data_IF_950754512065
#
_entry.id   IF_950754512065
#
_cell.length_a   1.000
_cell.length_b   1.000
_cell.length_c   1.000
_cell.angle_alpha   90.00
_cell.angle_beta   90.00
_cell.angle_gamma   90.00
#
_symmetry.space_group_name_H-M   'P 1'
#
loop_
_entity.id
_entity.type
_entity.pdbx_description
1 polymer ?
#
# COMPACT_ATOMS: atom_id res chain seq x y z
N UNK A 1 30.93 -46.58 -54.07
CA UNK A 1 30.36 -45.07 -53.93
C UNK A 1 29.41 -44.74 -52.97
N UNK A 2 29.67 -45.23 -51.13
CA UNK A 2 28.83 -45.28 -50.68
C UNK A 2 29.21 -44.76 -48.64
N UNK A 3 30.92 -44.40 -49.18
CA UNK A 3 31.71 -43.66 -47.64
C UNK A 3 31.72 -42.43 -47.67
N UNK A 4 31.18 -42.05 -48.55
CA UNK A 4 30.93 -40.40 -48.56
C UNK A 4 29.71 -39.55 -47.61
N UNK A 5 28.85 -39.82 -47.46
CA UNK A 5 27.49 -39.10 -47.09
C UNK A 5 27.11 -39.52 -45.74
N UNK A 6 27.84 -40.06 -45.23
CA UNK A 6 28.10 -40.59 -43.38
C UNK A 6 28.56 -39.45 -42.75
N UNK A 7 30.23 -39.36 -43.19
CA UNK A 7 30.28 -38.35 -42.92
C UNK A 7 29.95 -36.37 -42.47
N UNK A 8 28.99 -36.29 -43.68
CA UNK A 8 28.48 -35.30 -43.80
C UNK A 8 27.22 -34.76 -42.94
N UNK A 9 27.17 -36.29 -42.43
CA UNK A 9 25.85 -36.16 -41.54
C UNK A 9 25.81 -35.80 -40.42
N UNK A 10 26.77 -36.53 -39.73
CA UNK A 10 27.96 -36.68 -38.43
C UNK A 10 28.12 -34.93 -38.54
N UNK A 11 28.94 -34.33 -39.18
CA UNK A 11 29.32 -32.98 -39.51
C UNK A 11 27.84 -31.69 -39.08
N UNK A 12 27.07 -32.28 -39.70
CA UNK A 12 25.71 -31.51 -39.57
C UNK A 12 25.16 -31.25 -38.10
N UNK A 13 25.07 -32.96 -37.47
CA UNK A 13 24.48 -32.99 -36.38
C UNK A 13 25.03 -32.13 -35.15
N UNK A 14 27.01 -32.15 -35.56
CA UNK A 14 27.60 -31.37 -34.34
C UNK A 14 27.36 -29.75 -34.85
N UNK A 15 27.30 -29.36 -35.44
CA UNK A 15 27.29 -28.14 -35.71
C UNK A 15 25.85 -27.38 -35.04
N UNK A 16 24.90 -28.53 -35.31
CA UNK A 16 23.59 -27.71 -34.46
C UNK A 16 23.85 -28.07 -33.46
N UNK A 17 24.21 -28.80 -32.93
CA UNK A 17 24.51 -29.08 -30.93
C UNK A 17 25.18 -28.40 -30.31
N UNK A 18 26.58 -27.04 -31.40
CA UNK A 18 26.53 -25.87 -31.22
C UNK A 18 26.04 -24.79 -30.77
N UNK A 19 25.18 -24.76 -31.88
CA UNK A 19 24.40 -23.79 -32.03
C UNK A 19 23.40 -23.50 -31.07
N UNK A 20 22.27 -24.82 -30.17
CA UNK A 20 21.19 -24.86 -29.38
C UNK A 20 22.25 -24.64 -28.19
N UNK A 21 23.78 -25.07 -27.52
CA UNK A 21 24.16 -24.92 -26.32
C UNK A 21 24.50 -23.50 -25.75
N UNK A 22 24.27 -22.04 -27.31
CA UNK A 22 24.63 -21.23 -26.86
C UNK A 22 23.49 -20.40 -26.20
N UNK A 23 22.33 -20.42 -27.04
CA UNK A 23 21.13 -20.40 -26.67
C UNK A 23 20.11 -20.65 -25.14
N UNK A 24 20.98 -21.76 -24.75
CA UNK A 24 20.28 -22.09 -23.52
C UNK A 24 20.97 -21.19 -22.45
N UNK A 25 22.38 -20.59 -22.67
CA UNK A 25 22.97 -20.31 -21.27
C UNK A 25 22.39 -18.15 -21.37
N UNK A 26 21.88 -17.78 -22.52
CA UNK A 26 21.48 -16.62 -22.30
C UNK A 26 20.31 -16.32 -21.75
N UNK A 27 19.47 -17.28 -21.10
CA UNK A 27 18.03 -17.19 -20.76
C UNK A 27 18.14 -17.32 -19.08
N UNK A 28 19.04 -17.38 -18.34
CA UNK A 28 19.55 -17.36 -16.79
C UNK A 28 19.68 -16.39 -16.61
N UNK A 29 20.11 -15.21 -16.72
CA UNK A 29 20.45 -13.90 -16.20
C UNK A 29 19.18 -12.95 -16.70
N UNK A 30 18.04 -13.45 -15.91
CA UNK A 30 16.99 -12.30 -15.73
C UNK A 30 17.55 -10.57 -15.65
N UNK A 31 16.96 -9.76 -15.83
CA UNK A 31 17.33 -8.44 -15.92
C UNK A 31 17.38 -8.13 -13.85
N UNK A 32 18.61 -7.85 -14.06
CA UNK A 32 19.03 -7.62 -12.50
C UNK A 32 17.40 -6.66 -12.01
N UNK A 33 16.66 -7.32 -11.01
CA UNK A 33 16.01 -6.82 -9.78
C UNK A 33 16.57 -5.59 -9.51
N UNK A 34 16.06 -4.51 -10.06
CA UNK A 34 15.97 -2.98 -9.70
C UNK A 34 16.15 -3.11 -8.72
N UNK A 35 16.38 -2.59 -7.08
CA UNK A 35 16.74 -2.99 -5.90
C UNK A 35 15.68 -1.07 -5.53
N UNK A 36 14.19 -1.26 -5.37
CA UNK A 36 13.62 -0.37 -5.32
C UNK A 36 14.36 0.40 -4.00
N UNK A 37 14.35 1.51 -4.09
CA UNK A 37 15.04 2.66 -2.87
C UNK A 37 14.08 2.12 -1.34
N UNK A 38 14.87 2.11 -0.15
CA UNK A 38 13.98 2.01 0.89
C UNK A 38 12.80 3.09 0.72
N UNK A 39 11.67 2.19 1.41
CA UNK A 39 10.10 3.64 1.89
C UNK A 39 11.14 4.87 2.82
N UNK A 40 11.36 4.14 3.39
CA UNK A 40 12.06 5.95 4.40
C UNK A 40 12.97 6.88 3.76
N UNK A 41 13.47 6.52 2.67
CA UNK A 41 14.56 7.48 1.96
C UNK A 41 13.44 8.68 1.41
N UNK A 42 12.07 7.89 1.00
CA UNK A 42 10.86 8.80 0.16
C UNK A 42 10.15 9.93 0.92
N UNK A 43 10.29 9.43 2.70
CA UNK A 43 9.23 10.05 3.45
C UNK A 43 9.84 11.49 3.04
N UNK A 44 10.77 11.92 2.86
CA UNK A 44 11.32 13.53 3.11
C UNK A 44 10.64 14.36 2.01
N UNK A 45 10.70 13.50 1.03
CA UNK A 45 9.75 14.12 -0.58
C UNK A 45 8.39 14.61 -0.53
N UNK A 46 7.48 13.99 0.70
CA UNK A 46 6.23 14.06 1.08
C UNK A 46 6.12 15.04 2.76
N UNK A 47 7.30 15.25 3.06
CA UNK A 47 7.06 15.91 4.44
C UNK A 47 6.20 14.88 6.06
N UNK A 48 7.11 13.61 5.65
CA UNK A 48 6.09 13.05 6.22
C UNK A 48 7.52 12.66 7.27
N UNK A 49 7.02 12.62 8.59
CA UNK A 49 7.77 11.75 9.42
C UNK A 49 7.95 10.97 9.93
N UNK A 50 8.75 10.12 9.79
CA UNK A 50 9.32 8.57 10.12
C UNK A 50 8.72 8.10 11.42
N UNK A 51 8.05 7.05 11.34
CA UNK A 51 7.85 6.74 12.15
C UNK A 51 8.85 5.03 13.22
N UNK A 52 9.09 5.20 14.26
CA UNK A 52 10.02 4.56 15.54
C UNK A 52 10.04 3.03 14.63
N UNK A 53 11.47 2.50 14.20
CA UNK A 53 11.02 1.43 13.68
C UNK A 53 11.25 0.37 14.14
N UNK A 54 9.54 -0.43 13.53
CA UNK A 54 9.50 -1.81 14.06
C UNK A 54 8.12 -1.32 15.16
N UNK A 55 8.33 -0.05 15.38
CA UNK A 55 6.78 -0.30 16.02
C UNK A 55 5.73 -0.51 15.28
N UNK A 56 4.62 -1.35 16.25
CA UNK A 56 3.07 -1.15 15.61
C UNK A 56 2.06 0.13 16.70
N UNK A 57 1.28 0.72 15.53
CA UNK A 57 0.04 1.40 15.87
C UNK A 57 -0.74 0.62 16.79
N UNK A 58 -1.18 1.46 17.80
CA UNK A 58 -2.56 0.75 18.66
C UNK A 58 -3.26 -0.39 18.01
N UNK A 59 -3.78 -1.31 18.14
CA UNK A 59 -4.75 -1.83 17.72
C UNK A 59 -6.27 -1.43 18.04
N UNK A 60 -7.24 -1.96 17.45
CA UNK A 60 -8.50 -0.93 17.03
C UNK A 60 -9.19 -2.06 16.59
N UNK A 61 -11.26 -2.36 17.16
CA UNK A 61 -11.78 -2.50 16.25
C UNK A 61 -12.88 -1.50 16.41
N UNK A 62 -13.39 -1.98 15.24
CA UNK A 62 -14.92 -0.67 15.42
C UNK A 62 -15.70 -1.03 14.31
N UNK A 63 -17.02 -0.08 14.21
CA UNK A 63 -18.06 -0.66 13.17
C UNK A 63 -17.55 0.60 12.44
N UNK A 64 -17.58 0.35 10.91
CA UNK A 64 -17.82 1.53 9.89
C UNK A 64 -19.70 2.45 10.27
N UNK A 65 -19.32 3.62 9.49
CA UNK A 65 -20.72 4.11 9.44
C UNK A 65 -22.07 3.25 8.99
N UNK A 66 -21.70 2.34 8.00
CA UNK A 66 -22.05 1.33 7.30
C UNK A 66 -22.60 0.47 8.34
N UNK A 67 -22.34 -0.16 9.21
CA UNK A 67 -22.24 -1.16 10.21
C UNK A 67 -21.21 -2.51 10.27
N UNK A 68 -20.67 -2.52 9.06
CA UNK A 68 -19.32 -3.63 8.96
C UNK A 68 -18.45 -3.05 10.57
N UNK A 69 -18.02 -4.19 10.97
CA UNK A 69 -16.88 -4.56 11.63
C UNK A 69 -15.51 -4.32 10.98
N UNK A 70 -14.34 -3.69 11.43
CA UNK A 70 -13.51 -3.40 11.15
C UNK A 70 -12.57 -3.13 12.29
N UNK A 71 -11.38 -3.52 12.02
CA UNK A 71 -9.98 -3.87 13.12
C UNK A 71 -8.99 -3.89 12.70
N UNK A 72 -7.64 -2.91 13.19
CA UNK A 72 -6.71 -2.78 11.98
C UNK A 72 -5.43 -4.14 11.91
N UNK A 73 -6.41 -5.23 13.08
CA UNK A 73 -5.52 -6.35 12.89
C UNK A 73 -5.94 -7.20 11.69
N UNK A 74 -7.20 -6.72 11.74
CA UNK A 74 -8.37 -7.68 10.74
C UNK A 74 -7.34 -7.09 8.66
N UNK A 75 -6.87 -6.26 8.83
CA UNK A 75 -6.06 -5.55 7.94
C UNK A 75 -4.59 -6.25 7.81
N UNK A 76 -4.26 -6.86 8.38
CA UNK A 76 -2.60 -7.33 7.97
C UNK A 76 -2.58 -8.31 6.60
N UNK A 77 -1.47 -7.69 6.40
CA UNK A 77 -1.01 -8.17 4.65
C UNK A 77 -1.45 -7.15 3.78
N UNK A 78 -2.51 -6.14 4.24
CA UNK A 78 -2.59 -4.90 3.34
C UNK A 78 -1.99 -4.04 3.57
N UNK A 79 -1.59 -2.54 2.81
CA UNK A 79 -1.01 -1.77 2.93
C UNK A 79 -2.47 -0.81 3.60
N UNK A 80 -2.01 0.00 4.81
CA UNK A 80 -3.29 0.64 5.27
C UNK A 80 -3.00 2.47 5.23
N UNK A 81 -3.71 2.89 4.37
CA UNK A 81 -3.56 4.96 4.91
C UNK A 81 -4.81 4.94 5.66
N UNK A 82 -4.74 5.33 6.63
CA UNK A 82 -5.38 5.20 7.91
C UNK A 82 -4.94 7.15 8.41
N UNK A 83 -6.31 7.86 7.83
CA UNK A 83 -6.45 9.21 7.92
C UNK A 83 -7.67 9.58 9.07
N UNK A 84 -7.38 10.39 9.93
CA UNK A 84 -8.01 11.26 11.15
C UNK A 84 -8.80 12.29 10.75
N UNK A 85 -9.87 12.50 10.33
CA UNK A 85 -10.56 13.54 10.04
C UNK A 85 -11.87 13.70 10.52
N UNK A 86 -12.41 15.08 10.57
CA UNK A 86 -14.04 15.54 10.38
C UNK A 86 -14.91 16.05 9.35
N UNK A 87 -15.58 16.25 9.40
CA UNK A 87 -16.53 16.72 8.06
C UNK A 87 -16.95 18.38 8.27
N UNK A 88 -16.36 18.95 9.15
CA UNK A 88 -16.14 20.37 9.37
C UNK A 88 -14.74 20.71 8.92
N UNK A 89 -13.81 19.95 9.05
CA UNK A 89 -12.61 20.20 9.00
C UNK A 89 -12.34 20.66 7.16
N UNK A 90 -11.52 22.13 6.95
CA UNK A 90 -11.33 22.81 5.87
C UNK A 90 -10.46 21.69 5.43
N UNK A 91 -9.35 21.47 6.18
CA UNK A 91 -8.05 20.91 5.28
C UNK A 91 -8.13 19.33 4.52
N UNK A 92 -9.01 19.04 5.74
CA UNK A 92 -9.67 17.38 5.12
C UNK A 92 -10.50 17.21 4.14
N UNK A 93 -11.37 17.84 4.14
CA UNK A 93 -12.05 17.90 2.69
C UNK A 93 -11.64 17.53 1.36
N UNK A 94 -10.56 18.43 1.02
CA UNK A 94 -9.68 18.41 -0.37
C UNK A 94 -9.46 16.47 -0.52
N UNK A 95 -8.47 16.32 0.77
CA UNK A 95 -8.38 14.88 0.30
C UNK A 95 -9.03 14.03 0.72
N UNK A 96 -10.40 14.10 0.72
CA UNK A 96 -11.33 12.86 1.04
C UNK A 96 -11.37 12.24 -0.84
N UNK A 97 -11.57 13.14 -1.42
CA UNK A 97 -11.96 12.66 -2.59
C UNK A 97 -10.46 11.76 -3.74
N UNK A 98 -9.39 12.38 -3.11
CA UNK A 98 -7.87 12.03 -3.04
C UNK A 98 -7.98 10.44 -2.58
N UNK A 99 -8.57 10.22 -1.54
CA UNK A 99 -8.23 8.96 -0.83
C UNK A 99 -9.21 7.95 -1.58
N UNK A 100 -10.14 8.85 -1.93
CA UNK A 100 -11.25 8.00 -2.79
C UNK A 100 -10.50 7.69 -4.15
N UNK A 101 -10.02 7.93 -4.79
CA UNK A 101 -9.33 7.65 -5.98
C UNK A 101 -8.06 6.74 -5.30
N UNK A 102 -7.58 6.96 -4.74
CA UNK A 102 -6.50 6.06 -4.51
C UNK A 102 -7.08 4.54 -3.86
N UNK A 103 -8.46 4.60 -2.95
CA UNK A 103 -8.67 3.58 -2.73
C UNK A 103 -9.15 2.74 -3.87
N UNK A 104 -9.56 3.28 -4.75
CA UNK A 104 -10.09 2.51 -6.15
C UNK A 104 -9.10 1.78 -6.85
N UNK A 105 -8.08 2.88 -7.40
CA UNK A 105 -6.65 2.31 -8.07
C UNK A 105 -5.62 1.49 -7.50
N UNK A 106 -6.05 1.38 -6.06
CA UNK A 106 -4.77 0.23 -5.47
C UNK A 106 -5.54 -1.09 -4.49
N UNK A 107 -6.81 -0.70 -4.59
CA UNK A 107 -7.74 -2.15 -3.63
C UNK A 107 -7.27 -3.24 -4.23
N UNK A 108 -7.24 -3.37 -5.22
CA UNK A 108 -6.84 -4.78 -5.66
C UNK A 108 -6.00 -5.05 -5.41
N UNK A 109 -4.62 -4.50 -5.46
CA UNK A 109 -3.41 -4.38 -5.57
C UNK A 109 -2.39 -4.48 -3.69
N UNK A 110 -3.61 -4.49 -2.98
CA UNK A 110 -3.64 -4.60 -1.40
C UNK A 110 -3.66 -3.00 -0.25
N UNK A 111 -3.77 -2.06 -1.19
CA UNK A 111 -3.95 -0.60 -0.46
C UNK A 111 -5.41 -0.97 0.41
N UNK A 112 -5.65 0.02 1.28
CA UNK A 112 -6.76 -0.10 2.42
C UNK A 112 -6.85 1.66 2.42
N UNK A 113 -7.82 2.34 2.29
CA UNK A 113 -7.38 3.59 2.94
C UNK A 113 -8.73 3.60 4.52
N UNK A 114 -9.08 4.21 5.09
CA UNK A 114 -9.86 4.08 6.40
C UNK A 114 -9.55 5.38 7.05
N UNK A 115 -11.08 5.60 7.16
CA UNK A 115 -11.01 6.92 7.60
C UNK A 115 -11.95 6.95 9.47
N UNK A 116 -10.84 7.23 10.31
CA UNK A 116 -11.53 7.64 11.27
C UNK A 116 -12.07 9.00 11.41
N UNK A 117 -13.20 8.98 11.79
CA UNK A 117 -14.14 9.99 11.89
C UNK A 117 -14.17 10.60 13.27
N UNK A 118 -13.27 11.90 13.39
CA UNK A 118 -13.76 12.08 15.17
C UNK A 118 -14.36 12.77 15.65
N UNK A 119 -15.09 12.54 16.66
CA UNK A 119 -16.49 13.16 17.84
C UNK A 119 -17.58 13.31 16.45
N UNK A 120 -18.06 12.69 15.39
CA UNK A 120 -18.76 12.49 14.75
C UNK A 120 -19.86 11.27 14.57
N UNK A 121 -20.72 11.35 14.60
CA UNK A 121 -21.73 10.02 14.59
C UNK A 121 -21.77 9.18 13.62
N UNK A 122 -22.59 8.49 13.10
CA UNK A 122 -22.51 7.88 11.56
C UNK A 122 -23.81 8.46 10.93
N UNK A 123 -24.75 9.35 11.13
CA UNK A 123 -25.42 9.46 10.11
C UNK A 123 -25.13 10.77 9.53
N UNK A 124 -23.85 11.79 10.03
CA UNK A 124 -23.16 13.20 9.50
C UNK A 124 -22.44 12.48 8.77
N UNK A 125 -22.22 11.31 8.99
CA UNK A 125 -20.54 10.55 8.44
C UNK A 125 -21.60 10.14 6.73
N UNK A 126 -22.55 9.15 6.78
CA UNK A 126 -23.19 8.67 5.51
C UNK A 126 -23.71 9.90 4.69
N UNK A 127 -24.15 10.95 5.54
CA UNK A 127 -24.09 12.21 4.37
C UNK A 127 -23.12 12.71 4.13
N UNK A 128 -22.21 12.66 4.26
CA UNK A 128 -21.18 13.15 3.47
C UNK A 128 -20.56 12.57 2.96
N UNK A 129 -20.37 10.74 3.06
CA UNK A 129 -20.16 10.17 2.26
C UNK A 129 -20.80 9.84 1.19
N UNK A 130 -21.56 10.12 0.92
CA UNK A 130 -22.69 10.33 -0.22
C UNK A 130 -22.56 11.37 -0.84
N UNK A 131 -22.39 12.64 -0.37
CA UNK A 131 -21.62 13.55 -1.12
C UNK A 131 -21.10 13.45 -1.60
N UNK A 132 -20.01 13.29 -1.15
CA UNK A 132 -18.39 12.61 -2.15
C UNK A 132 -17.91 11.70 -2.70
N UNK A 133 -19.11 11.21 -2.75
CA UNK A 133 -19.52 9.27 -3.64
C UNK A 133 -17.96 8.47 -2.89
N UNK A 134 -17.79 8.88 -1.68
CA UNK A 134 -16.78 7.54 -0.72
C UNK A 134 -17.59 6.50 -0.77
N UNK A 135 -16.38 5.38 -0.94
CA UNK A 135 -16.60 4.22 -0.61
C UNK A 135 -16.03 3.33 0.36
N UNK A 136 -14.61 4.02 0.68
CA UNK A 136 -13.83 3.50 1.39
C UNK A 136 -14.52 3.43 2.78
N UNK A 137 -14.00 2.51 3.56
CA UNK A 137 -14.29 2.46 5.30
C UNK A 137 -14.40 3.30 5.99
N UNK A 138 -15.54 3.81 6.53
CA UNK A 138 -15.17 5.29 7.30
C UNK A 138 -15.75 4.73 8.99
N UNK A 139 -15.15 5.34 9.91
CA UNK A 139 -15.17 4.91 11.43
C UNK A 139 -15.99 5.91 11.86
N UNK A 140 -16.76 5.69 12.40
CA UNK A 140 -17.28 6.96 13.63
C UNK A 140 -16.57 6.47 14.82
N UNK A 141 -16.06 7.96 15.24
CA UNK A 141 -15.05 7.70 16.54
C UNK A 141 -16.26 8.56 17.82
N UNK A 142 -17.22 8.59 17.65
CA UNK A 142 -17.95 9.50 18.59
C UNK A 142 -17.51 10.34 20.03
N UNK A 143 -16.73 9.17 20.53
CA UNK A 143 -16.35 9.41 21.60
C UNK A 143 -14.49 9.96 21.91
N UNK A 144 -13.97 9.91 20.87
CA UNK A 144 -12.47 10.32 20.57
C UNK A 144 -11.86 9.42 21.09
N UNK A 145 -12.13 7.98 21.74
CA UNK A 145 -11.38 7.01 22.28
C UNK A 145 -10.08 6.67 20.56
N UNK A 146 -10.17 6.30 19.86
CA UNK A 146 -9.53 5.76 18.86
C UNK A 146 -8.31 7.02 18.91
N UNK A 147 -8.92 8.64 18.14
CA UNK A 147 -8.02 10.13 18.61
C UNK A 147 -7.11 9.58 19.41
N UNK A 148 -7.40 9.73 20.73
CA UNK A 148 -6.84 9.45 21.87
C UNK A 148 -6.02 8.56 22.40
N UNK A 149 -6.23 7.13 22.07
CA UNK A 149 -5.77 6.26 21.46
C UNK A 149 -4.44 6.43 20.87
N UNK A 150 -4.37 6.82 19.78
CA UNK A 150 -3.14 7.57 18.82
C UNK A 150 -2.85 8.55 19.00
N UNK A 151 -2.49 9.33 19.84
CA UNK A 151 -2.37 10.84 20.44
C UNK A 151 -2.63 11.97 18.92
N UNK A 152 -3.49 12.31 18.73
CA UNK A 152 -4.02 12.45 17.17
C UNK A 152 -4.26 13.74 18.02
N UNK A 153 -3.51 15.04 17.87
CA UNK A 153 -3.80 16.56 18.27
C UNK A 153 -4.29 17.60 17.38
N UNK A 154 -4.18 17.09 16.09
CA UNK A 154 -4.50 17.52 15.24
C UNK A 154 -4.99 16.96 13.54
N UNK A 155 -6.01 17.85 12.46
CA UNK A 155 -6.22 16.98 11.55
C UNK A 155 -5.90 18.02 9.78
N UNK A 156 -5.98 16.88 9.20
CA UNK A 156 -5.80 15.70 9.46
C UNK A 156 -4.64 15.21 9.82
N UNK A 157 -4.45 14.09 10.12
CA UNK A 157 -3.74 13.17 10.41
C UNK A 157 -3.62 11.75 10.38
N UNK A 158 -2.76 11.47 9.14
CA UNK A 158 -2.56 10.39 8.41
C UNK A 158 -1.29 9.37 8.61
N UNK A 159 -1.34 8.16 8.90
CA UNK A 159 -0.70 6.86 9.18
C UNK A 159 -0.48 5.96 7.78
N UNK A 160 0.53 5.89 7.65
CA UNK A 160 1.28 4.80 6.39
C UNK A 160 1.50 3.77 7.69
N UNK A 161 0.49 2.37 7.20
CA UNK A 161 1.30 1.10 7.80
C UNK A 161 1.14 0.44 7.00
N UNK A 162 2.39 -0.30 7.20
CA UNK A 162 2.95 -1.88 5.94
C UNK A 162 2.19 -2.56 5.88
N UNK A 163 2.13 -3.60 5.25
CA UNK A 163 1.68 -5.30 5.14
C UNK A 163 1.92 -5.92 6.46
N UNK A 164 3.14 -5.89 7.06
CA UNK A 164 3.57 -6.65 8.05
C UNK A 164 2.31 -6.01 9.75
N UNK A 165 1.92 -4.63 9.07
CA UNK A 165 1.41 -3.94 10.12
C UNK A 165 2.11 -3.05 10.81
N UNK A 166 2.96 -2.51 10.62
CA UNK A 166 4.04 -1.54 11.39
C UNK A 166 3.56 -0.48 11.10
N UNK A 167 3.69 0.69 12.11
CA UNK A 167 3.70 2.32 11.55
C UNK A 167 5.38 2.93 10.54
N UNK A 168 5.14 3.22 9.58
CA UNK A 168 5.69 3.57 8.71
C UNK A 168 6.30 5.15 8.46
N UNK A 169 5.07 6.07 8.70
CA UNK A 169 5.19 7.13 8.52
C UNK A 169 3.87 8.10 8.66
N UNK A 170 4.12 9.12 9.69
CA UNK A 170 3.28 9.96 10.02
C UNK A 170 2.83 11.29 9.33
N UNK A 171 2.02 11.80 8.53
CA UNK A 171 1.56 13.26 8.17
C UNK A 171 0.38 13.92 9.31
N UNK A 172 1.07 15.06 9.59
CA UNK A 172 0.11 15.79 10.44
C UNK A 172 -0.17 16.99 9.63
N UNK A 173 -1.19 17.49 9.32
CA UNK A 173 -1.81 18.53 8.32
C UNK A 173 -1.90 18.01 6.72
N UNK A 174 -2.35 18.49 5.81
CA UNK A 174 -2.71 18.06 4.43
C UNK A 174 -1.40 17.70 3.76
N UNK A 175 -1.34 16.47 2.66
CA UNK A 175 -0.46 16.52 1.69
C UNK A 175 -0.87 16.26 0.41
N UNK A 176 -0.25 16.09 -0.52
CA UNK A 176 -0.52 16.36 -1.91
C UNK A 176 -0.31 14.47 -2.19
N UNK A 177 -1.86 13.86 -1.84
CA UNK A 177 -2.01 12.15 -1.57
C UNK A 177 -1.70 11.96 -3.39
N UNK A 178 -2.25 12.53 -4.41
CA UNK A 178 -2.09 12.49 -5.81
C UNK A 178 -0.37 12.92 -6.68
N UNK A 179 0.26 13.45 -5.41
CA UNK A 179 2.07 13.72 -6.18
C UNK A 179 2.84 12.44 -6.47
N UNK A 180 3.77 12.64 -7.57
CA UNK A 180 4.37 11.77 -7.76
C UNK A 180 5.57 10.39 -6.24
N UNK A 181 6.19 11.91 -5.59
CA UNK A 181 6.47 11.14 -4.34
C UNK A 181 5.36 10.55 -3.55
N UNK A 182 3.89 10.77 -3.75
CA UNK A 182 3.21 9.73 -2.79
C UNK A 182 2.91 8.44 -3.41
N UNK A 183 2.92 8.87 -4.44
CA UNK A 183 2.36 7.60 -5.55
C UNK A 183 3.35 6.57 -5.45
N UNK A 184 4.79 6.86 -5.39
CA UNK A 184 6.12 6.29 -5.05
C UNK A 184 6.15 5.53 -3.86
N UNK A 185 5.19 6.04 -3.09
CA UNK A 185 5.75 5.68 -1.75
C UNK A 185 4.67 4.57 -1.06
N UNK A 186 3.50 4.94 -2.04
CA UNK A 186 2.02 3.70 -1.64
C UNK A 186 2.81 2.78 -2.30
N UNK A 187 3.48 2.95 -3.68
CA UNK A 187 3.67 1.56 -4.70
C UNK A 187 5.11 1.09 -3.92
N UNK A 188 5.46 1.33 -3.23
CA UNK A 188 6.81 0.89 -2.64
C UNK A 188 6.48 0.64 -2.04
N UNK A 189 5.71 0.39 -0.78
CA UNK A 189 4.91 0.10 0.49
C UNK A 189 4.06 -1.05 0.05
N UNK A 190 3.41 -1.18 -1.53
CA UNK A 190 2.65 -2.15 -1.78
C UNK A 190 3.88 -3.32 -2.67
N UNK A 191 4.75 -2.95 -2.92
CA UNK A 191 5.63 -4.24 -3.83
C UNK A 191 6.49 -5.10 -2.45
N UNK A 192 6.28 -4.44 -1.22
CA UNK A 192 7.13 -5.15 0.12
C UNK A 192 6.62 -6.44 0.50
N UNK A 193 7.12 -7.61 0.38
CA UNK A 193 6.60 -9.05 0.63
C UNK A 193 5.20 -9.02 1.44
N UNK A 194 4.15 -9.72 1.53
CA UNK A 194 3.45 -9.77 2.60
C UNK A 194 4.23 -10.47 3.58
N UNK A 195 4.16 -10.11 4.35
CA UNK A 195 5.01 -10.85 5.93
C UNK A 195 4.12 -12.15 5.72
N UNK A 196 5.37 -13.20 5.62
CA UNK A 196 4.72 -15.05 5.98
C UNK A 196 3.85 -15.17 7.59
N UNK A 197 2.92 -15.59 7.24
CA UNK A 197 2.20 -15.48 8.54
C UNK A 197 2.47 -16.84 8.92
N UNK A 198 3.27 -15.70 10.38
CA UNK A 198 3.64 -16.88 11.13
C UNK A 198 2.49 -18.25 11.40
N UNK A 199 3.18 -19.27 11.17
CA UNK A 199 2.17 -20.35 11.47
C UNK A 199 2.22 -20.51 13.02
N UNK A 200 1.35 -20.49 13.81
CA UNK A 200 0.78 -20.76 15.05
C UNK A 200 0.39 -21.74 15.82
#
# INVERSE_FOLDING_TARGET
>A
MTATRHLDLLAWFARQALAWGVITLVTILGPPALSQPPVTSLLGSLNLSGYPPGERPPEFSSRTATGKTVSLAGLRGRVVLLTFWTTWCTECRPEMPIFEQLHRDFAAEGLTVLGINVREGAPIIQTYAKELDLTFPLLPDPKGEIQTLYGVIGLPTTFLIGRDGRAVALAVGPREWRSPPAQAIIEALLAEPTARKEAG
#
